data_IF_102504183659
#
_entry.id   IF_102504183659
#
_cell.length_a   1.000
_cell.length_b   1.000
_cell.length_c   1.000
_cell.angle_alpha   90.00
_cell.angle_beta   90.00
_cell.angle_gamma   90.00
#
_symmetry.space_group_name_H-M   'P 1'
#
loop_
_entity.id
_entity.type
_entity.pdbx_description
1 polymer ?
#
# COMPACT_ATOMS: atom_id res chain seq x y z
N UNK A 1 -1.75 9.58 -37.99
CA UNK A 1 -1.62 8.74 -36.71
C UNK A 1 -1.78 9.89 -34.89
N UNK A 2 -3.33 8.99 -34.62
CA UNK A 2 -3.50 10.10 -33.18
C UNK A 2 -2.20 9.32 -32.09
N UNK A 3 -1.81 10.84 -31.79
CA UNK A 3 -1.19 10.23 -30.17
C UNK A 3 -1.74 9.75 -28.94
N UNK A 4 -2.06 8.75 -28.54
CA UNK A 4 -2.84 8.61 -27.37
C UNK A 4 -1.63 9.05 -26.15
N UNK A 5 -1.92 10.64 -25.38
CA UNK A 5 -1.19 10.34 -24.39
C UNK A 5 -1.43 9.15 -22.83
N UNK A 6 -0.50 9.41 -22.05
CA UNK A 6 -0.54 8.32 -20.64
C UNK A 6 -1.66 9.44 -19.83
N UNK A 7 -1.67 10.41 -19.99
CA UNK A 7 -3.16 11.10 -19.07
C UNK A 7 -4.04 10.91 -19.22
N UNK A 8 -4.25 10.96 -20.71
CA UNK A 8 -6.19 10.32 -21.33
C UNK A 8 -6.27 9.05 -20.79
N UNK A 9 -5.21 7.75 -20.61
CA UNK A 9 -5.72 6.88 -20.46
C UNK A 9 -5.41 6.33 -18.77
N UNK A 10 -4.94 7.62 -18.06
CA UNK A 10 -5.16 7.78 -16.44
C UNK A 10 -3.85 6.95 -16.15
N UNK A 11 -2.49 6.29 -16.79
CA UNK A 11 -1.85 5.69 -16.45
C UNK A 11 -0.76 6.65 -16.34
N UNK A 12 0.43 5.99 -15.50
CA UNK A 12 1.41 6.85 -15.38
C UNK A 12 3.01 5.53 -15.42
N UNK A 13 4.05 6.53 -15.67
CA UNK A 13 5.48 5.39 -15.45
C UNK A 13 5.54 4.50 -14.39
N UNK A 14 5.58 3.23 -14.52
CA UNK A 14 5.71 2.93 -13.47
C UNK A 14 4.51 1.78 -12.90
N UNK A 15 3.23 2.11 -13.28
CA UNK A 15 1.64 1.60 -13.21
C UNK A 15 1.76 -0.03 -13.89
N UNK A 16 1.57 -0.64 -13.46
CA UNK A 16 1.41 -2.53 -13.76
C UNK A 16 -0.27 -1.85 -14.49
N UNK A 17 -0.14 -2.49 -15.87
CA UNK A 17 -1.31 -2.70 -16.67
C UNK A 17 -1.82 -3.88 -17.11
N UNK A 18 -3.39 -3.54 -17.15
CA UNK A 18 -3.91 -4.63 -17.73
C UNK A 18 -4.38 -4.41 -18.95
N UNK A 19 -4.82 -6.10 -19.97
CA UNK A 19 -5.05 -5.22 -21.12
C UNK A 19 -6.17 -6.51 -21.33
N UNK A 20 -7.24 -5.41 -21.65
CA UNK A 20 -8.52 -6.28 -22.18
C UNK A 20 -8.86 -6.03 -23.71
N UNK A 21 -9.27 -7.20 -25.13
CA UNK A 21 -9.77 -6.66 -26.19
C UNK A 21 -10.95 -7.11 -26.16
N UNK A 22 -11.31 -5.87 -25.93
CA UNK A 22 -13.45 -5.54 -26.21
C UNK A 22 -13.20 -5.71 -28.00
N UNK A 23 -14.13 -6.35 -28.09
CA UNK A 23 -14.57 -6.12 -29.70
C UNK A 23 -14.96 -5.03 -30.47
N UNK A 24 -14.43 -3.77 -30.18
CA UNK A 24 -14.32 -2.30 -30.49
C UNK A 24 -12.88 -2.13 -30.36
N UNK A 25 -11.92 -2.73 -29.89
CA UNK A 25 -10.34 -2.46 -29.77
C UNK A 25 -10.17 -2.88 -28.42
N UNK A 26 -8.22 -2.02 -28.54
CA UNK A 26 -7.75 -2.58 -26.78
C UNK A 26 -7.94 -1.85 -25.92
N UNK A 27 -8.70 -1.92 -25.09
CA UNK A 27 -9.05 -1.17 -23.37
C UNK A 27 -7.68 -1.30 -22.47
N UNK A 28 -6.88 -0.40 -22.21
CA UNK A 28 -5.85 -0.44 -21.16
C UNK A 28 -5.82 0.43 -19.68
N UNK A 29 -5.70 -0.41 -19.04
CA UNK A 29 -6.26 0.19 -17.22
C UNK A 29 -5.18 0.09 -16.07
N UNK A 30 -4.58 0.89 -15.39
CA UNK A 30 -3.72 1.20 -14.82
C UNK A 30 -4.31 -0.02 -13.58
N UNK A 31 -4.06 -0.96 -12.86
CA UNK A 31 -4.39 -2.01 -12.09
C UNK A 31 -3.87 -1.44 -10.67
N UNK A 32 -4.67 -0.47 -10.37
CA UNK A 32 -4.84 -0.04 -8.84
C UNK A 32 -5.26 -1.29 -7.66
N UNK A 33 -4.28 -2.06 -7.56
CA UNK A 33 -4.01 -3.06 -6.47
C UNK A 33 -3.61 -2.25 -5.71
N UNK A 34 -5.22 -1.39 -4.55
CA UNK A 34 -5.24 -1.34 -2.93
C UNK A 34 -4.01 -2.25 -2.30
N UNK A 35 -2.73 -1.51 -1.55
CA UNK A 35 -2.09 -2.26 -1.08
C UNK A 35 -2.76 -3.12 0.47
N UNK A 36 -2.38 -4.72 0.39
CA UNK A 36 -3.00 -5.11 1.70
C UNK A 36 -2.86 -4.66 3.28
N UNK A 37 -1.79 -3.83 3.13
CA UNK A 37 -1.13 -2.82 4.00
C UNK A 37 -1.97 -1.28 4.47
N UNK A 38 -2.99 -1.25 2.89
CA UNK A 38 -3.66 0.16 2.98
C UNK A 38 -3.76 0.30 4.12
N UNK A 39 -5.18 -0.84 4.66
CA UNK A 39 -5.86 -0.59 5.85
C UNK A 39 -5.29 -0.32 7.31
N UNK A 40 -3.99 -0.84 7.57
CA UNK A 40 -3.23 -0.27 8.00
C UNK A 40 -2.65 1.10 8.18
N UNK A 41 -2.79 1.81 7.34
CA UNK A 41 -2.23 3.36 7.19
C UNK A 41 -3.06 4.25 8.08
N UNK A 42 -1.88 4.96 8.74
CA UNK A 42 -2.43 5.93 9.40
C UNK A 42 -3.17 5.95 10.80
N UNK A 43 -2.43 4.43 11.23
CA UNK A 43 -2.93 3.84 12.64
C UNK A 43 -2.09 4.46 13.76
N UNK A 44 -0.90 4.59 13.41
CA UNK A 44 0.31 5.20 14.10
C UNK A 44 0.81 4.12 14.86
N UNK A 45 1.12 4.28 16.39
CA UNK A 45 1.89 3.27 17.53
C UNK A 45 0.69 3.64 18.44
N UNK A 46 -0.36 2.43 18.39
CA UNK A 46 -1.35 2.75 19.63
C UNK A 46 -0.90 2.05 20.78
N UNK A 47 -1.13 2.17 21.87
CA UNK A 47 -0.21 1.16 22.95
C UNK A 47 1.14 1.11 22.99
N UNK A 48 1.80 1.01 21.94
CA UNK A 48 3.38 1.21 22.08
C UNK A 48 4.36 2.79 22.21
N UNK A 49 5.45 2.55 23.32
CA UNK A 49 5.93 3.91 23.48
C UNK A 49 6.76 4.05 22.35
N UNK A 50 7.03 5.47 22.14
CA UNK A 50 7.85 5.92 21.20
C UNK A 50 9.24 5.91 21.29
N UNK A 51 10.01 4.96 20.56
CA UNK A 51 11.70 4.95 20.30
C UNK A 51 11.83 3.93 21.00
N UNK A 52 13.15 3.54 20.81
CA UNK A 52 13.74 2.38 21.14
C UNK A 52 13.42 1.64 22.59
N UNK A 53 13.66 2.79 23.35
CA UNK A 53 13.32 2.57 25.25
C UNK A 53 11.73 2.28 25.51
N UNK A 54 11.01 2.71 24.44
CA UNK A 54 9.43 2.71 24.59
C UNK A 54 9.04 0.82 23.88
N UNK A 55 9.75 0.27 22.46
CA UNK A 55 9.53 -0.46 22.03
C UNK A 55 10.02 -2.27 22.55
N UNK A 56 11.66 -1.77 23.75
CA UNK A 56 12.00 -2.38 24.51
C UNK A 56 11.12 -2.55 25.93
N UNK A 57 10.38 -1.95 26.32
CA UNK A 57 8.98 -2.16 27.38
C UNK A 57 8.03 -2.82 26.88
N UNK A 58 7.21 -1.85 25.99
CA UNK A 58 6.77 -2.97 25.45
C UNK A 58 7.30 -4.60 24.74
N UNK A 59 8.21 -4.64 24.44
CA UNK A 59 8.10 -6.14 24.33
C UNK A 59 8.82 -6.99 25.79
N UNK A 60 8.87 -6.29 26.47
CA UNK A 60 9.09 -7.03 27.73
C UNK A 60 7.42 -6.90 28.23
N UNK A 61 7.12 -6.38 28.63
CA UNK A 61 5.62 -6.45 29.08
C UNK A 61 4.96 -7.75 28.70
N UNK A 62 5.30 -7.61 26.66
CA UNK A 62 3.87 -8.89 26.59
C UNK A 62 4.97 -10.49 26.44
N UNK A 63 6.12 -10.68 26.92
CA UNK A 63 6.94 -11.64 27.65
C UNK A 63 6.72 -11.86 28.83
N UNK A 64 5.99 -11.44 29.73
CA UNK A 64 5.49 -11.88 31.17
C UNK A 64 7.01 -10.95 31.71
N UNK A 65 7.80 -10.13 31.27
CA UNK A 65 9.34 -10.09 32.23
C UNK A 65 8.87 -8.67 33.47
N UNK A 66 7.21 -8.47 33.89
CA UNK A 66 7.19 -7.84 34.94
C UNK A 66 6.88 -8.26 35.82
N UNK A 67 6.45 -9.38 36.00
CA UNK A 67 6.12 -10.24 37.26
C UNK A 67 7.26 -10.96 38.32
N UNK A 68 8.19 -9.65 38.85
CA UNK A 68 8.55 -9.80 39.73
C UNK A 68 9.14 -8.71 40.40
#
# INVERSE_FOLDING_TARGET
MRRISSGRLGVRAGDRLEFEEDGKGMRVTAVRKKSPFAKYMGIGNPGIGKGRKGIQKWMRELRGYDEE
#
